data_IF_501657036673
#
_entry.id   IF_501657036673
#
_cell.length_a   1.000
_cell.length_b   1.000
_cell.length_c   1.000
_cell.angle_alpha   90.00
_cell.angle_beta   90.00
_cell.angle_gamma   90.00
#
_symmetry.space_group_name_H-M   'P 1'
#
loop_
_entity.id
_entity.type
_entity.pdbx_description
1 polymer ?
#
# COMPACT_ATOMS: atom_id res chain seq x y z
N UNK A 1 32.37 26.99 45.70
CA UNK A 1 31.51 27.09 44.75
C UNK A 1 31.86 27.28 43.08
N UNK A 2 31.34 25.81 42.85
CA UNK A 2 30.59 25.49 40.93
C UNK A 2 30.26 24.52 40.56
N UNK A 3 28.75 24.36 40.71
CA UNK A 3 28.26 23.26 40.92
C UNK A 3 27.81 22.50 39.16
N UNK A 4 28.48 22.47 38.33
CA UNK A 4 28.24 22.05 36.85
C UNK A 4 27.03 21.15 36.24
N UNK A 5 25.89 21.90 36.83
CA UNK A 5 24.87 21.25 36.25
C UNK A 5 24.87 20.82 35.09
N UNK A 6 24.70 19.48 34.35
CA UNK A 6 25.04 19.23 33.07
C UNK A 6 23.23 18.88 32.59
N UNK A 7 22.67 19.27 32.11
CA UNK A 7 21.40 19.37 31.44
C UNK A 7 21.49 18.36 30.46
N UNK A 8 20.83 16.77 31.48
CA UNK A 8 19.86 15.38 30.73
C UNK A 8 18.81 16.31 29.59
N UNK A 9 19.91 16.12 28.71
CA UNK A 9 19.41 16.01 26.79
C UNK A 9 18.21 14.39 26.74
N UNK A 10 17.06 15.00 27.74
CA UNK A 10 16.14 13.92 26.95
C UNK A 10 16.13 13.70 25.65
N UNK A 11 16.47 12.84 25.34
CA UNK A 11 16.13 12.66 23.65
C UNK A 11 14.88 11.78 23.72
N UNK A 12 13.77 12.91 23.44
CA UNK A 12 12.52 12.22 23.58
C UNK A 12 12.63 11.77 22.21
N UNK A 13 12.51 10.24 21.59
CA UNK A 13 12.03 9.58 20.66
C UNK A 13 10.48 9.99 20.74
N UNK A 14 10.01 10.49 19.98
CA UNK A 14 8.53 10.31 19.69
C UNK A 14 8.36 8.84 18.77
N UNK A 15 8.61 7.90 19.34
CA UNK A 15 8.01 6.53 18.29
C UNK A 15 6.50 7.48 18.06
N UNK A 16 6.57 7.58 17.04
CA UNK A 16 5.21 8.05 15.80
C UNK A 16 4.63 6.92 15.66
N UNK A 17 3.83 6.14 16.90
CA UNK A 17 3.19 4.62 16.36
C UNK A 17 1.88 5.16 15.66
N UNK A 18 2.23 5.95 13.98
CA UNK A 18 1.70 5.67 13.52
C UNK A 18 1.39 4.24 13.17
N UNK A 19 0.20 3.70 13.47
CA UNK A 19 -0.02 2.35 12.72
C UNK A 19 0.36 1.79 11.28
N UNK A 20 1.44 1.17 10.72
CA UNK A 20 2.05 1.29 9.88
C UNK A 20 0.69 -0.05 9.13
N UNK A 21 0.60 0.20 7.95
CA UNK A 21 -0.81 -0.48 7.20
C UNK A 21 0.25 -2.15 7.41
N UNK A 22 -0.77 -3.25 7.24
CA UNK A 22 0.27 -4.87 7.35
C UNK A 22 0.15 -4.78 5.48
N UNK A 23 1.00 -5.60 5.15
CA UNK A 23 1.39 -6.08 3.60
C UNK A 23 -0.27 -6.17 3.27
N UNK A 24 -0.71 -7.05 3.65
CA UNK A 24 -2.48 -7.30 3.02
C UNK A 24 -3.10 -5.99 2.95
N UNK A 25 -3.67 -5.26 3.95
CA UNK A 25 -3.88 -3.78 3.78
C UNK A 25 -3.73 -2.76 3.12
N UNK A 26 -2.25 -2.79 2.50
CA UNK A 26 -1.60 -2.29 1.46
C UNK A 26 -1.95 -2.59 0.21
N UNK A 27 -2.30 -4.52 0.17
CA UNK A 27 -2.78 -4.97 -1.11
C UNK A 27 -4.19 -4.33 -1.64
N UNK A 28 -4.88 -4.20 -0.54
CA UNK A 28 -6.19 -4.10 -0.59
C UNK A 28 -6.56 -3.05 -1.14
N UNK A 29 -5.97 -2.04 -0.58
CA UNK A 29 -6.09 -0.84 -0.89
C UNK A 29 -5.82 -0.48 -2.23
N UNK A 30 -4.48 -1.29 -3.28
CA UNK A 30 -4.48 -1.38 -4.58
C UNK A 30 -5.32 -2.24 -4.98
N UNK A 31 -5.90 -3.26 -4.51
CA UNK A 31 -7.09 -4.08 -5.35
C UNK A 31 -8.54 -2.69 -5.75
N UNK A 32 -8.81 -2.02 -4.37
CA UNK A 32 -9.64 -1.28 -4.64
C UNK A 32 -9.91 -0.25 -5.04
N UNK A 33 -8.18 0.66 -5.73
CA UNK A 33 -7.74 1.20 -6.36
C UNK A 33 -8.37 0.55 -8.14
N UNK A 34 -7.62 -0.18 -8.19
CA UNK A 34 -7.78 -1.12 -9.59
C UNK A 34 -9.55 -1.25 -10.00
N UNK A 35 -10.29 -1.81 -8.96
CA UNK A 35 -11.89 -1.81 -9.05
C UNK A 35 -12.46 -0.58 -9.45
N UNK A 36 -12.21 0.36 -8.65
CA UNK A 36 -12.73 1.69 -8.55
C UNK A 36 -12.24 2.12 -9.93
N UNK A 37 -11.11 1.96 -10.63
CA UNK A 37 -10.56 2.80 -11.93
C UNK A 37 -11.29 1.73 -13.20
N UNK A 38 -11.81 0.35 -12.66
CA UNK A 38 -12.19 -0.57 -13.90
C UNK A 38 -13.73 -0.24 -14.04
N UNK A 39 -14.24 0.10 -12.87
CA UNK A 39 -15.50 0.38 -12.85
C UNK A 39 -15.87 1.96 -13.31
N UNK A 40 -15.17 2.38 -14.24
CA UNK A 40 -15.36 3.58 -14.66
C UNK A 40 -15.77 3.54 -16.38
N UNK A 41 -16.70 4.09 -17.07
CA UNK A 41 -16.77 3.61 -18.84
C UNK A 41 -15.66 3.63 -18.95
N UNK A 42 -15.65 2.75 -20.09
CA UNK A 42 -14.37 3.04 -21.20
C UNK A 42 -14.43 3.78 -21.93
N UNK A 43 -15.10 5.06 -22.53
CA UNK A 43 -14.94 5.96 -22.74
C UNK A 43 -14.65 7.42 -21.65
N UNK A 44 -14.76 6.90 -20.52
CA UNK A 44 -13.76 7.94 -19.66
C UNK A 44 -12.39 8.10 -19.80
N UNK A 45 -12.31 9.61 -20.04
CA UNK A 45 -10.76 9.93 -20.56
C UNK A 45 -10.13 10.10 -19.40
N UNK A 46 -10.23 9.86 -17.81
CA UNK A 46 -9.66 9.58 -16.78
C UNK A 46 -9.78 8.32 -16.49
N UNK A 47 -10.09 7.14 -17.58
CA UNK A 47 -9.81 5.62 -16.67
C UNK A 47 -8.63 5.29 -16.64
N UNK A 48 -8.05 5.49 -17.72
CA UNK A 48 -6.69 5.41 -18.49
C UNK A 48 -5.48 6.28 -17.19
N UNK A 49 -5.61 7.29 -16.80
CA UNK A 49 -5.22 7.87 -15.46
C UNK A 49 -4.85 7.28 -14.41
N UNK A 50 -6.36 7.28 -14.01
CA UNK A 50 -6.96 6.47 -12.63
C UNK A 50 -6.18 4.79 -12.27
N UNK A 51 -6.07 3.84 -14.04
CA UNK A 51 -5.51 2.88 -13.69
C UNK A 51 -4.00 2.88 -13.30
N UNK A 52 -3.17 4.42 -14.31
CA UNK A 52 -2.06 4.06 -13.69
C UNK A 52 -1.40 4.50 -12.82
N UNK A 53 -2.25 5.23 -11.97
CA UNK A 53 -2.05 5.39 -10.42
C UNK A 53 -2.23 4.47 -9.39
N UNK A 54 -3.12 3.64 -9.94
CA UNK A 54 -3.12 2.69 -8.95
C UNK A 54 -1.64 1.49 -9.50
N UNK A 55 -1.51 1.64 -10.41
CA UNK A 55 0.03 0.91 -11.23
C UNK A 55 0.86 1.50 -9.95
N UNK A 56 1.14 3.10 -10.19
CA UNK A 56 1.99 3.36 -9.49
C UNK A 56 2.17 2.71 -7.84
N UNK A 57 1.18 3.14 -6.94
CA UNK A 57 0.96 2.96 -5.85
C UNK A 57 1.35 1.47 -5.73
N UNK A 58 0.83 -0.18 -6.66
CA UNK A 58 1.40 -1.08 -6.26
C UNK A 58 3.07 -1.47 -6.85
N UNK A 59 3.33 -0.21 -7.46
CA UNK A 59 4.97 -0.30 -7.62
C UNK A 59 5.62 0.27 -6.12
N UNK A 60 5.40 1.28 -6.06
CA UNK A 60 5.85 2.15 -4.37
C UNK A 60 5.73 0.86 -3.23
N UNK A 61 4.89 0.02 -2.91
CA UNK A 61 4.72 -0.46 -1.97
C UNK A 61 4.92 -1.82 -2.42
N UNK A 62 4.67 -2.65 -3.54
CA UNK A 62 5.51 -3.77 -3.77
C UNK A 62 7.46 -3.13 -3.59
N UNK A 63 8.05 -2.19 -4.00
CA UNK A 63 9.52 -1.90 -3.28
C UNK A 63 9.72 -1.90 -1.96
N UNK A 64 8.72 -1.75 -0.94
CA UNK A 64 8.45 -1.71 0.63
C UNK A 64 8.73 -3.16 1.20
N UNK A 65 7.89 -4.19 0.03
CA UNK A 65 7.94 -5.36 0.75
C UNK A 65 8.82 -6.37 0.13
N UNK A 66 9.27 -6.54 -1.22
CA UNK A 66 10.29 -7.29 -1.94
C UNK A 66 11.35 -7.98 -1.36
N UNK A 67 11.44 -6.94 -0.17
CA UNK A 67 12.87 -7.90 0.77
C UNK A 67 12.95 -8.73 1.72
N UNK A 68 11.29 -9.03 1.64
CA UNK A 68 10.73 -9.54 3.00
C UNK A 68 10.25 -10.80 2.57
N UNK A 69 10.46 -11.83 2.51
CA UNK A 69 9.63 -12.80 1.76
C UNK A 69 8.53 -13.00 2.31
N UNK A 70 7.84 -13.35 3.81
CA UNK A 70 6.56 -13.24 4.33
C UNK A 70 5.71 -12.26 3.63
N UNK A 71 6.16 -10.82 3.83
CA UNK A 71 5.53 -9.38 3.58
C UNK A 71 5.05 -10.16 2.05
N UNK A 72 6.03 -10.01 1.49
CA UNK A 72 6.11 -9.87 -0.27
C UNK A 72 4.92 -11.30 -0.43
N UNK A 73 5.07 -12.43 0.24
CA UNK A 73 4.28 -13.36 -0.10
C UNK A 73 2.51 -13.00 0.18
N UNK A 74 2.39 -12.54 1.69
CA UNK A 74 0.94 -11.54 2.37
C UNK A 74 1.07 -10.51 1.49
N UNK A 75 1.59 -9.42 0.44
CA UNK A 75 0.93 -8.68 -0.31
C UNK A 75 0.60 -9.47 -1.70
N UNK A 76 1.63 -9.99 -2.39
CA UNK A 76 1.05 -11.20 -3.52
C UNK A 76 -0.22 -12.01 -3.33
N UNK A 77 -0.43 -12.06 -2.25
CA UNK A 77 -1.86 -13.46 -1.84
C UNK A 77 -2.83 -12.71 -1.92
N UNK A 78 -3.01 -11.17 -1.84
CA UNK A 78 -4.08 -10.45 -1.83
C UNK A 78 -4.31 -10.08 -3.05
N UNK A 79 -3.39 -9.64 -3.65
CA UNK A 79 -3.52 -8.75 -5.23
C UNK A 79 -3.59 -9.90 -6.50
N UNK A 80 -3.06 -11.51 -6.07
CA UNK A 80 -3.34 -12.64 -7.27
C UNK A 80 -5.05 -12.47 -7.00
N UNK A 81 -5.52 -12.58 -5.69
CA UNK A 81 -7.12 -13.38 -5.59
C UNK A 81 -7.66 -12.06 -6.40
N UNK A 82 -7.05 -10.35 -5.82
CA UNK A 82 -8.01 -9.50 -6.39
C UNK A 82 -8.02 -9.73 -8.11
N UNK A 83 -7.00 -10.33 -8.69
CA UNK A 83 -6.61 -10.12 -9.86
C UNK A 83 -7.62 -10.76 -10.61
N UNK A 84 -7.65 -12.36 -9.61
CA UNK A 84 -8.69 -13.74 -10.21
C UNK A 84 -9.84 -13.09 -9.82
N UNK A 85 -10.24 -12.73 -9.26
CA UNK A 85 -11.67 -12.26 -8.89
C UNK A 85 -11.96 -10.99 -10.00
N UNK A 86 -11.79 -9.60 -10.69
CA UNK A 86 -11.73 -9.06 -11.53
C UNK A 86 -12.05 -9.42 -12.92
N UNK A 87 -10.71 -10.81 -13.09
CA UNK A 87 -10.91 -11.66 -14.41
C UNK A 87 -11.99 -12.35 -14.31
N UNK A 88 -12.48 -13.56 -13.56
CA UNK A 88 -13.92 -13.80 -13.44
C UNK A 88 -15.20 -12.55 -13.76
N UNK A 89 -14.94 -11.59 -13.09
CA UNK A 89 -16.27 -10.58 -13.71
C UNK A 89 -16.11 -10.36 -14.73
N UNK A 90 -14.81 -9.99 -15.31
CA UNK A 90 -14.87 -9.22 -16.70
C UNK A 90 -15.14 -10.63 -17.81
N UNK A 91 -15.64 -12.04 -17.18
CA UNK A 91 -15.55 -13.11 -18.46
C UNK A 91 -17.04 -13.60 -17.87
N UNK A 92 -17.85 -12.55 -17.30
CA UNK A 92 -19.02 -13.35 -16.43
C UNK A 92 -19.21 -14.64 -15.76
N UNK A 93 -18.05 -14.78 -15.11
CA UNK A 93 -17.95 -15.98 -14.31
C UNK A 93 -17.74 -16.03 -12.76
#
# INVERSE_FOLDING_TARGET
>A
MKKIFIPLICLSFVIACGKTKSPKEIAQDICDCSKKANALPVSDPNRSNAQQECQKKNVEAWNKVKGDIEKAAAFNEVLSACATEQIRKSFGQ
#
